data_IF_623903374048
#
_entry.id   IF_623903374048
#
_cell.length_a   1.000
_cell.length_b   1.000
_cell.length_c   1.000
_cell.angle_alpha   90.00
_cell.angle_beta   90.00
_cell.angle_gamma   90.00
#
_symmetry.space_group_name_H-M   'P 1'
#
loop_
_entity.id
_entity.type
_entity.pdbx_description
1 polymer ?
#
# COMPACT_ATOMS: atom_id res chain seq x y z
N UNK A 1 -5.64 -0.51 6.70
CA UNK A 1 -5.27 -2.00 5.85
C UNK A 1 -5.81 -2.59 5.21
N UNK A 2 -6.93 -3.77 6.00
CA UNK A 2 -7.73 -4.30 5.28
C UNK A 2 -8.51 -3.39 3.57
N UNK A 3 -8.86 -2.72 3.68
CA UNK A 3 -9.64 -2.36 2.74
C UNK A 3 -8.74 -1.83 1.41
N UNK A 4 -7.15 -1.44 2.01
CA UNK A 4 -6.23 -1.51 0.70
C UNK A 4 -6.02 -2.46 -0.03
N UNK A 5 -6.18 -3.97 0.78
CA UNK A 5 -5.62 -5.14 0.42
C UNK A 5 -6.67 -5.62 -0.57
N UNK A 6 -8.13 -5.81 0.13
CA UNK A 6 -9.16 -5.67 -1.32
C UNK A 6 -9.09 -4.51 -2.39
N UNK A 7 -8.71 -3.71 -2.50
CA UNK A 7 -8.81 -2.53 -3.27
C UNK A 7 -7.64 -3.12 -4.40
N UNK A 8 -6.79 -3.92 -3.74
CA UNK A 8 -5.80 -4.29 -5.05
C UNK A 8 -5.82 -5.47 -5.68
N UNK A 9 -6.42 -6.57 -4.73
CA UNK A 9 -6.87 -7.80 -5.48
C UNK A 9 -8.04 -7.68 -6.22
N UNK A 10 -9.20 -6.42 -6.25
CA UNK A 10 -10.00 -5.79 -7.00
C UNK A 10 -9.29 -5.22 -8.06
N UNK A 11 -8.52 -4.68 -7.87
CA UNK A 11 -8.17 -4.14 -9.32
C UNK A 11 -6.91 -4.72 -10.01
N UNK A 12 -6.20 -5.37 -9.28
CA UNK A 12 -5.44 -6.97 -9.75
C UNK A 12 -7.18 -7.80 -10.71
N UNK A 13 -7.70 -8.23 -9.82
CA UNK A 13 -8.79 -8.51 -11.08
C UNK A 13 -9.33 -7.95 -11.75
N UNK A 14 -9.87 -6.93 -11.90
CA UNK A 14 -10.88 -6.31 -13.09
C UNK A 14 -9.28 -5.29 -13.79
N UNK A 15 -8.22 -5.68 -14.21
CA UNK A 15 -7.05 -5.45 -14.62
C UNK A 15 -7.53 -6.50 -15.94
N UNK A 16 -6.94 -7.78 -15.12
CA UNK A 16 -6.76 -9.19 -15.68
C UNK A 16 -7.91 -9.32 -16.62
N UNK A 17 -9.34 -9.06 -16.04
CA UNK A 17 -10.05 -9.51 -16.65
C UNK A 17 -10.63 -8.22 -18.06
N UNK A 18 -10.21 -7.42 -17.86
CA UNK A 18 -10.43 -6.15 -19.00
C UNK A 18 -9.33 -6.24 -20.37
N UNK A 19 -8.05 -6.97 -19.91
CA UNK A 19 -6.63 -7.72 -20.75
C UNK A 19 -7.43 -8.59 -21.82
N UNK A 20 -7.48 -9.61 -20.72
CA UNK A 20 -8.74 -10.95 -21.49
C UNK A 20 -10.35 -10.63 -22.01
N UNK A 21 -10.39 -9.53 -21.97
CA UNK A 21 -11.79 -8.94 -22.77
C UNK A 21 -12.97 -9.72 -22.26
N UNK A 22 -12.75 -10.46 -21.19
CA UNK A 22 -13.63 -11.12 -20.34
C UNK A 22 -14.69 -10.57 -19.72
N UNK A 23 -15.70 -9.60 -19.77
CA UNK A 23 -16.60 -9.02 -18.89
C UNK A 23 -17.73 -9.95 -18.86
N UNK A 24 -18.30 -10.49 -18.07
CA UNK A 24 -19.88 -10.77 -18.24
C UNK A 24 -20.58 -9.92 -16.77
N UNK A 25 -21.98 -10.02 -17.42
CA UNK A 25 -22.60 -8.91 -16.06
C UNK A 25 -23.02 -9.61 -14.92
N UNK A 26 -22.47 -11.45 -14.84
CA UNK A 26 -23.00 -11.67 -13.35
C UNK A 26 -21.37 -11.35 -12.39
N UNK A 27 -20.29 -11.51 -13.43
CA UNK A 27 -19.11 -10.32 -12.96
C UNK A 27 -18.86 -9.65 -12.02
N UNK A 28 -19.72 -8.66 -13.20
CA UNK A 28 -20.06 -6.87 -12.64
C UNK A 28 -20.88 -6.96 -10.86
N UNK A 29 -22.47 -7.67 -11.15
CA UNK A 29 -23.05 -7.89 -9.98
C UNK A 29 -22.54 -8.82 -8.44
N UNK A 30 -21.49 -9.38 -9.12
CA UNK A 30 -21.01 -10.19 -8.19
C UNK A 30 -19.66 -8.78 -7.38
N UNK A 31 -19.44 -8.13 -7.90
CA UNK A 31 -18.08 -7.48 -7.84
C UNK A 31 -19.00 -6.33 -6.75
N UNK A 32 -20.18 -5.81 -7.68
CA UNK A 32 -20.94 -4.95 -6.66
C UNK A 32 -21.54 -5.58 -5.31
N UNK A 33 -21.96 -6.44 -5.27
CA UNK A 33 -22.61 -7.47 -4.08
C UNK A 33 -21.30 -7.27 -2.91
N UNK A 34 -19.79 -7.66 -3.16
CA UNK A 34 -18.59 -7.99 -2.69
C UNK A 34 -18.66 -6.15 -1.84
N UNK A 35 -18.52 -5.42 -2.97
CA UNK A 35 -18.49 -3.92 -2.37
C UNK A 35 -19.67 -3.31 -1.52
N UNK A 36 -20.32 -3.62 -1.53
CA UNK A 36 -21.78 -3.53 -1.09
C UNK A 36 -21.78 -4.10 0.68
N UNK A 37 -21.22 -5.41 0.42
CA UNK A 37 -21.29 -6.41 1.17
C UNK A 37 -19.80 -5.63 2.36
N UNK A 38 -18.64 -5.65 1.86
CA UNK A 38 -18.02 -4.38 2.64
C UNK A 38 -18.10 -3.22 3.19
N UNK A 39 -18.88 -2.57 2.15
CA UNK A 39 -19.68 -1.51 3.05
C UNK A 39 -20.18 -1.65 4.41
N UNK A 40 -21.11 -2.28 4.29
CA UNK A 40 -22.05 -2.85 5.09
C UNK A 40 -21.52 -3.46 6.29
N UNK A 41 -20.47 -4.45 6.15
CA UNK A 41 -19.77 -4.84 7.30
C UNK A 41 -18.77 -3.34 8.00
N UNK A 42 -17.94 -2.94 7.07
CA UNK A 42 -17.43 -1.64 7.30
C UNK A 42 -18.17 -0.42 8.51
N UNK A 43 -19.20 -0.26 8.23
CA UNK A 43 -20.02 0.23 8.93
C UNK A 43 -20.84 -0.04 9.64
N UNK A 44 -21.36 -1.51 10.07
CA UNK A 44 -21.84 -2.05 11.23
C UNK A 44 -20.61 -2.27 11.82
N UNK A 45 -19.32 -2.04 11.83
CA UNK A 45 -18.21 -2.69 12.93
C UNK A 45 -17.42 -1.29 12.97
N UNK A 46 -17.93 0.05 12.40
CA UNK A 46 -17.55 1.21 13.37
C UNK A 46 -18.54 1.37 13.51
N UNK A 47 -18.58 1.81 15.09
CA UNK A 47 -19.77 2.58 15.94
C UNK A 47 -20.02 4.29 15.75
N UNK A 48 -18.61 4.70 15.60
CA UNK A 48 -18.19 6.08 15.23
C UNK A 48 -19.23 6.64 14.22
N UNK A 49 -19.63 5.59 13.25
CA UNK A 49 -19.86 6.48 11.84
C UNK A 49 -21.19 6.29 12.11
N UNK A 50 -21.86 5.86 12.67
CA UNK A 50 -23.82 5.16 12.94
C UNK A 50 -24.50 6.40 12.76
N UNK A 51 -23.76 7.35 14.17
CA UNK A 51 -24.58 8.94 14.25
C UNK A 51 -24.58 9.38 12.99
N UNK A 52 -23.45 9.91 12.34
CA UNK A 52 -22.88 10.56 10.96
C UNK A 52 -22.08 10.42 10.30
N UNK A 53 -23.02 9.17 9.70
CA UNK A 53 -21.52 8.26 8.26
C UNK A 53 -20.97 9.27 7.60
N UNK A 54 -21.76 10.59 7.36
CA UNK A 54 -20.94 11.41 6.35
C UNK A 54 -19.91 12.19 6.62
N UNK A 55 -19.84 12.77 8.09
CA UNK A 55 -19.38 13.28 8.75
C UNK A 55 -18.26 13.07 9.12
N UNK A 56 -18.19 11.38 9.81
CA UNK A 56 -17.24 10.70 9.98
C UNK A 56 -16.16 9.90 8.79
N UNK A 57 -17.27 10.07 7.42
CA UNK A 57 -15.83 10.32 6.22
C UNK A 57 -15.44 11.37 6.20
N UNK A 58 -15.87 12.42 6.40
CA UNK A 58 -15.37 13.64 5.91
C UNK A 58 -14.03 13.99 7.09
N UNK A 59 -14.34 13.15 8.36
CA UNK A 59 -13.83 13.52 9.23
C UNK A 59 -12.02 12.52 8.92
N UNK A 60 -12.58 10.98 8.49
CA UNK A 60 -11.32 10.51 8.09
C UNK A 60 -10.80 11.04 7.35
N UNK A 61 -11.17 11.46 6.25
CA UNK A 61 -10.60 11.91 4.93
C UNK A 61 -9.64 13.20 5.68
N UNK A 62 -10.45 13.87 6.50
CA UNK A 62 -9.33 15.50 6.90
C UNK A 62 -8.07 14.69 7.37
N UNK A 63 -8.14 14.05 8.55
CA UNK A 63 -7.32 13.17 9.12
C UNK A 63 -6.44 12.58 8.84
N UNK A 64 -6.88 11.72 7.27
CA UNK A 64 -5.72 11.43 6.54
C UNK A 64 -4.81 12.21 5.37
N UNK A 65 -5.50 12.97 5.10
CA UNK A 65 -5.04 14.02 3.99
C UNK A 65 -3.93 15.27 4.95
N UNK A 66 -4.66 15.82 5.61
CA UNK A 66 -4.70 16.90 6.44
C UNK A 66 -3.68 16.45 7.53
N UNK A 67 -2.81 15.82 8.10
CA UNK A 67 -2.75 14.69 9.69
C UNK A 67 -1.95 16.01 9.89
N UNK A 68 -1.99 16.63 11.10
CA UNK A 68 -1.34 17.78 11.56
C UNK A 68 -0.29 17.33 12.42
N UNK A 69 0.88 17.24 11.92
CA UNK A 69 2.28 16.77 12.53
C UNK A 69 2.51 17.61 13.74
N UNK A 70 1.87 18.58 13.71
CA UNK A 70 2.10 19.77 14.84
C UNK A 70 2.09 19.38 16.12
N UNK A 71 0.76 18.59 16.30
CA UNK A 71 0.18 17.56 17.74
C UNK A 71 1.33 16.28 18.36
N UNK A 72 2.49 15.95 16.97
CA UNK A 72 3.21 14.97 17.70
C UNK A 72 4.50 15.19 17.64
N UNK A 73 5.02 16.76 18.59
CA UNK A 73 6.62 17.04 18.36
C UNK A 73 7.02 15.81 18.68
N UNK A 74 7.24 14.59 18.31
CA UNK A 74 8.33 14.04 18.18
C UNK A 74 9.57 14.47 17.75
N UNK A 75 10.38 13.99 18.25
CA UNK A 75 12.02 14.06 17.59
C UNK A 75 12.55 12.88 17.71
N UNK A 76 12.88 12.28 16.45
CA UNK A 76 13.42 11.07 15.82
C UNK A 76 14.79 11.20 15.83
N UNK A 77 15.61 9.37 16.63
CA UNK A 77 17.00 9.91 16.41
C UNK A 77 17.46 9.07 15.41
N UNK A 78 18.57 10.09 14.10
CA UNK A 78 18.58 8.88 12.99
C UNK A 78 19.97 9.23 12.92
N UNK A 79 20.89 8.23 13.05
CA UNK A 79 21.95 7.96 12.62
C UNK A 79 23.17 8.98 13.59
N UNK A 80 22.97 9.33 14.84
CA UNK A 80 23.17 10.38 15.52
C UNK A 80 22.91 11.30 15.64
N UNK A 81 21.84 12.30 14.83
CA UNK A 81 21.52 13.23 14.45
C UNK A 81 20.35 13.54 15.01
N UNK A 82 19.69 14.18 16.10
CA UNK A 82 17.94 14.46 16.21
C UNK A 82 17.42 15.45 14.99
N UNK A 83 16.30 14.56 14.75
CA UNK A 83 15.30 15.29 13.65
C UNK A 83 14.25 15.31 14.34
N UNK A 84 13.48 17.11 13.86
CA UNK A 84 11.91 17.44 14.32
C UNK A 84 11.70 17.60 13.03
N UNK A 85 10.02 17.31 12.89
CA UNK A 85 9.47 17.40 11.85
C UNK A 85 9.49 19.27 11.13
N UNK A 86 9.10 19.96 12.17
CA UNK A 86 9.06 21.61 12.21
C UNK A 86 10.40 21.99 11.47
N UNK A 87 11.90 21.66 12.23
CA UNK A 87 12.89 22.24 12.04
C UNK A 87 13.71 21.65 10.97
N UNK A 88 13.92 20.45 11.12
CA UNK A 88 14.58 19.40 9.90
C UNK A 88 14.15 18.50 10.09
N UNK A 89 13.62 18.09 8.43
CA UNK A 89 12.69 16.97 8.02
C UNK A 89 13.51 15.92 7.88
N UNK A 90 12.91 14.79 8.16
CA UNK A 90 13.37 13.65 8.04
C UNK A 90 14.00 13.42 6.57
N UNK A 91 15.24 12.82 6.51
CA UNK A 91 16.14 12.58 5.21
C UNK A 91 14.93 11.38 4.95
N UNK A 92 14.55 11.53 3.34
CA UNK A 92 14.45 10.74 2.20
C UNK A 92 14.46 9.45 2.46
N UNK A 93 16.01 9.19 2.71
CA UNK A 93 16.62 7.45 2.76
C UNK A 93 15.92 6.97 4.26
N UNK A 94 15.39 7.44 4.93
CA UNK A 94 15.23 7.21 6.21
C UNK A 94 14.69 5.61 5.79
N UNK A 95 13.43 5.80 5.74
CA UNK A 95 12.81 4.87 5.39
C UNK A 95 13.43 3.73 4.61
N UNK A 96 13.87 3.55 3.22
CA UNK A 96 14.42 2.54 2.71
C UNK A 96 16.14 1.71 3.53
N UNK A 97 16.14 2.54 4.68
CA UNK A 97 17.52 2.19 5.53
C UNK A 97 16.87 1.67 6.27
N UNK A 98 15.95 2.05 7.12
CA UNK A 98 15.03 1.21 7.93
C UNK A 98 14.57 -0.17 7.53
N UNK A 99 13.99 -0.13 6.32
CA UNK A 99 13.69 -1.37 5.70
C UNK A 99 14.88 -2.28 5.30
N UNK A 100 15.83 -1.66 4.89
CA UNK A 100 17.20 -2.92 4.40
C UNK A 100 17.71 -3.59 5.97
N UNK A 101 17.65 -2.45 6.66
CA UNK A 101 18.57 -3.35 8.42
C UNK A 101 17.72 -3.95 9.35
N UNK A 102 16.25 -3.64 8.88
CA UNK A 102 15.16 -4.56 9.85
C UNK A 102 13.97 -5.78 8.99
N UNK A 103 14.48 -5.98 7.97
CA UNK A 103 13.99 -7.08 6.93
C UNK A 103 14.94 -8.07 6.79
N UNK A 104 14.42 -9.41 6.75
CA UNK A 104 15.57 -10.67 6.58
C UNK A 104 16.04 -10.73 5.40
N UNK A 105 17.39 -10.65 5.15
CA UNK A 105 18.08 -10.56 3.92
C UNK A 105 17.62 -11.36 2.46
N UNK A 106 17.24 -12.62 3.29
CA UNK A 106 16.28 -13.74 2.49
C UNK A 106 15.44 -12.82 1.97
N UNK A 107 14.44 -12.49 2.26
CA UNK A 107 13.55 -11.69 1.89
C UNK A 107 13.94 -10.45 1.22
N UNK A 108 14.78 -9.47 1.29
CA UNK A 108 15.30 -8.46 0.51
C UNK A 108 15.65 -9.10 -1.08
N UNK A 109 16.40 -10.38 -1.06
CA UNK A 109 16.88 -11.11 -1.57
C UNK A 109 15.71 -11.60 -2.91
N UNK A 110 15.18 -12.14 -2.56
CA UNK A 110 13.69 -12.82 -2.87
C UNK A 110 12.82 -11.62 -3.81
N UNK A 111 12.76 -10.52 -3.16
CA UNK A 111 11.73 -9.54 -3.31
C UNK A 111 12.22 -8.58 -5.19
N UNK A 112 13.65 -8.51 -4.77
CA UNK A 112 14.75 -8.43 -5.82
C UNK A 112 14.55 -9.08 -6.84
N UNK A 113 14.84 -10.79 -6.72
CA UNK A 113 15.13 -11.61 -7.90
C UNK A 113 13.36 -11.33 -8.77
N UNK A 114 12.26 -11.24 -8.39
CA UNK A 114 11.19 -11.28 -8.52
C UNK A 114 10.66 -10.79 -9.58
N UNK A 115 10.85 -9.29 -9.39
CA UNK A 115 10.85 -8.17 -11.28
C UNK A 115 11.36 -8.74 -11.98
N UNK A 116 13.14 -9.00 -11.69
CA UNK A 116 13.92 -9.51 -12.61
C UNK A 116 13.83 -10.31 -13.32
N UNK A 117 12.78 -12.06 -12.37
CA UNK A 117 12.78 -12.95 -13.63
C UNK A 117 11.54 -12.94 -14.17
N UNK A 118 10.54 -11.90 -13.93
CA UNK A 118 9.46 -11.99 -14.59
C UNK A 118 10.01 -10.69 -15.81
N UNK A 119 10.67 -9.80 -15.63
CA UNK A 119 11.37 -9.17 -16.91
C UNK A 119 12.02 -9.83 -17.70
N UNK A 120 12.90 -11.08 -16.97
CA UNK A 120 13.60 -12.03 -18.31
C UNK A 120 12.57 -12.72 -18.87
N UNK A 121 11.64 -13.36 -18.16
CA UNK A 121 10.60 -14.16 -18.44
C UNK A 121 9.61 -13.46 -19.80
N UNK A 122 9.70 -12.18 -19.61
CA UNK A 122 8.84 -11.39 -20.65
C UNK A 122 10.00 -11.20 -21.69
N UNK A 123 11.07 -11.04 -21.85
CA UNK A 123 11.92 -11.06 -23.06
C UNK A 123 11.88 -12.14 -23.83
N UNK A 124 11.26 -13.39 -23.17
CA UNK A 124 11.69 -14.25 -24.01
C UNK A 124 9.81 -14.75 -24.34
N UNK A 125 8.22 -14.69 -23.87
CA UNK A 125 7.35 -14.45 -24.44
C UNK A 125 6.80 -13.36 -23.89
N UNK A 126 6.14 -12.20 -24.80
CA UNK A 126 5.66 -10.80 -24.43
C UNK A 126 4.34 -11.81 -23.65
N UNK A 127 3.21 -12.75 -24.46
CA UNK A 127 1.97 -13.03 -23.76
C UNK A 127 2.31 -13.40 -22.01
N UNK A 128 3.65 -13.21 -21.69
CA UNK A 128 3.58 -14.00 -20.28
C UNK A 128 3.50 -12.31 -19.08
N UNK A 129 3.47 -10.88 -19.72
CA UNK A 129 3.31 -10.11 -19.31
C UNK A 129 2.18 -9.62 -19.00
N UNK A 130 0.95 -10.57 -19.80
CA UNK A 130 -0.22 -10.24 -19.93
C UNK A 130 -0.87 -12.00 -19.10
N UNK A 131 -0.07 -12.29 -18.23
CA UNK A 131 -0.92 -13.31 -17.53
C UNK A 131 -1.19 -12.91 -15.90
N UNK A 132 -2.15 -13.56 -15.21
CA UNK A 132 -2.77 -13.19 -14.28
C UNK A 132 -1.97 -12.75 -13.07
N UNK A 133 -0.83 -13.92 -13.02
CA UNK A 133 0.19 -13.51 -12.20
C UNK A 133 1.02 -12.26 -12.03
N UNK A 134 1.25 -12.11 -13.38
CA UNK A 134 1.89 -10.75 -13.45
C UNK A 134 1.39 -10.04 -13.16
N UNK A 135 0.17 -9.68 -13.58
CA UNK A 135 -0.69 -8.47 -13.13
C UNK A 135 -1.02 -8.70 -11.53
N UNK A 136 -0.93 -9.62 -11.25
CA UNK A 136 -1.07 -9.78 -10.00
C UNK A 136 0.12 -9.20 -9.24
N UNK A 137 1.21 -9.58 -9.33
CA UNK A 137 2.26 -9.18 -8.78
C UNK A 137 2.73 -7.62 -8.81
N UNK A 138 2.42 -6.98 -10.01
CA UNK A 138 2.35 -5.75 -10.53
C UNK A 138 1.78 -5.01 -9.27
N UNK A 139 0.44 -5.43 -9.12
CA UNK A 139 -0.40 -4.46 -8.18
C UNK A 139 0.12 -4.51 -6.94
N UNK A 140 0.54 -5.71 -6.68
CA UNK A 140 1.12 -5.84 -5.08
C UNK A 140 2.39 -5.24 -5.19
N UNK A 141 2.98 -5.05 -6.03
CA UNK A 141 4.50 -4.51 -5.93
C UNK A 141 4.13 -2.88 -5.66
N UNK A 142 3.04 -2.31 -6.75
CA UNK A 142 2.85 -0.90 -6.83
C UNK A 142 2.00 -0.53 -5.26
N UNK A 143 1.40 -1.43 -4.75
CA UNK A 143 0.87 -0.84 -3.25
C UNK A 143 1.88 -1.40 -2.37
N UNK A 144 2.85 -1.86 -2.77
CA UNK A 144 4.08 -1.88 -1.63
C UNK A 144 4.74 -0.68 -1.48
N UNK A 145 5.22 -0.53 -3.35
CA UNK A 145 6.04 0.51 -3.24
C UNK A 145 5.65 2.09 -3.20
N UNK A 146 4.23 2.16 -3.50
CA UNK A 146 3.27 4.04 -3.54
C UNK A 146 3.51 4.65 -1.98
N UNK A 147 2.88 3.85 -1.04
CA UNK A 147 3.28 4.46 0.24
C UNK A 147 4.39 4.97 0.45
N UNK A 148 5.37 4.01 0.33
CA UNK A 148 6.91 4.14 0.60
C UNK A 148 7.18 5.14 0.17
N UNK A 149 7.15 5.27 -1.09
CA UNK A 149 7.46 6.72 -2.33
C UNK A 149 6.82 7.45 -1.88
N UNK A 150 5.25 7.96 -1.35
CA UNK A 150 4.46 8.71 -1.00
C UNK A 150 5.05 9.38 0.35
N UNK A 151 5.46 8.51 1.73
CA UNK A 151 6.66 8.85 2.27
C UNK A 151 7.41 9.84 2.09
N UNK A 152 8.35 9.26 1.51
CA UNK A 152 9.80 9.94 1.33
C UNK A 152 9.27 11.15 0.50
N UNK A 153 8.71 11.03 -0.52
CA UNK A 153 8.42 12.81 -0.99
C UNK A 153 7.55 13.62 -0.26
N UNK A 154 6.70 13.12 0.73
CA UNK A 154 6.19 13.77 1.64
C UNK A 154 6.76 14.05 2.91
N UNK A 155 8.05 13.54 3.18
CA UNK A 155 8.80 13.84 4.41
C UNK A 155 8.16 13.39 5.35
N UNK A 156 7.41 12.39 5.52
CA UNK A 156 6.49 12.17 6.31
C UNK A 156 7.23 11.39 7.80
N UNK A 157 6.71 12.62 8.66
CA UNK A 157 7.11 12.00 10.01
C UNK A 157 6.91 10.59 10.47
N UNK A 158 7.87 9.31 10.24
CA UNK A 158 7.59 7.65 10.77
C UNK A 158 7.99 8.04 12.10
N UNK A 159 7.27 7.61 13.04
CA UNK A 159 7.96 7.59 14.43
C UNK A 159 8.18 6.38 14.57
N UNK A 160 9.34 6.21 15.03
CA UNK A 160 9.88 4.65 15.10
C UNK A 160 10.38 3.99 13.95
N UNK A 161 10.86 4.60 13.73
CA UNK A 161 11.26 3.35 11.87
C UNK A 161 9.77 3.72 10.94
N UNK A 162 9.95 2.73 10.16
CA UNK A 162 9.35 2.53 9.21
C UNK A 162 7.65 1.34 10.19
N UNK A 163 7.63 1.16 10.81
CA UNK A 163 6.64 0.25 11.43
C UNK A 163 5.51 0.93 11.31
N UNK A 164 4.72 2.11 10.73
CA UNK A 164 3.51 2.57 10.42
C UNK A 164 3.05 2.05 8.40
N UNK A 165 4.28 1.51 8.60
CA UNK A 165 4.46 0.78 6.66
C UNK A 165 4.67 -0.60 6.97
N UNK A 166 4.69 -1.16 8.14
CA UNK A 166 4.51 -2.54 8.30
C UNK A 166 3.58 -3.39 7.13
N UNK A 167 2.54 -2.68 6.59
CA UNK A 167 1.53 -3.43 6.06
C UNK A 167 2.54 -3.59 4.43
N UNK A 168 3.24 -2.74 3.76
CA UNK A 168 4.10 -2.98 2.78
C UNK A 168 4.92 -4.18 3.35
N UNK A 169 5.28 -4.77 3.72
CA UNK A 169 5.92 -5.96 4.22
C UNK A 169 5.34 -7.30 3.76
N UNK A 170 4.22 -7.17 3.92
CA UNK A 170 3.27 -8.52 3.53
C UNK A 170 3.45 -8.36 1.67
N UNK A 171 3.60 -6.96 1.11
CA UNK A 171 3.75 -7.21 -0.43
C UNK A 171 4.79 -7.58 -0.98
N UNK A 172 5.85 -7.14 -0.07
CA UNK A 172 7.56 -7.91 -0.28
C UNK A 172 7.41 -8.73 0.27
N UNK A 173 6.90 -10.23 0.94
CA UNK A 173 6.50 -11.68 1.01
C UNK A 173 6.23 -12.02 -0.21
N UNK A 174 4.89 -11.07 -0.62
CA UNK A 174 4.24 -12.24 -1.87
C UNK A 174 4.86 -12.15 -2.95
N UNK A 175 5.97 -10.98 -3.39
CA UNK A 175 6.52 -10.82 -4.27
C UNK A 175 7.75 -11.74 -4.69
#
# INVERSE_FOLDING_TARGET
LGLGAFGVCGLAYLTDRTLKRAWSRRMVLRGALAVGALALFYYLLTPASWATPLAFLQYVYENTVHFDISRWNSTILYRGDWFNPEKKPIPWHYIPWFMLITTPLLILVLAFLCPVAIGWKSRADHAALLSSETVFCFWIGLFGLLPVVASMVGHSNLYNGWRHLYFVYASVIVL
#
